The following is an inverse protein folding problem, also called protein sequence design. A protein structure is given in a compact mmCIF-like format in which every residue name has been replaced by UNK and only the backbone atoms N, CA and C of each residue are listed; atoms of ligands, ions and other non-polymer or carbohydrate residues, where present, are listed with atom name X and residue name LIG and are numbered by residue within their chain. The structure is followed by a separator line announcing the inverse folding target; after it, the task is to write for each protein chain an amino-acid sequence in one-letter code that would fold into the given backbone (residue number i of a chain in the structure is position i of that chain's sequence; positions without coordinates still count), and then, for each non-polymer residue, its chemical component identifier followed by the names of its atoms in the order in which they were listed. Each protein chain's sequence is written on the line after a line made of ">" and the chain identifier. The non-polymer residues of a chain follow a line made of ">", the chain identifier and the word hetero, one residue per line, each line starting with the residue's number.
data_IF_358241896823
#
_entry.id   IF_358241896823
#
_cell.length_a   1.000
_cell.length_b   1.000
_cell.length_c   1.000
_cell.angle_alpha   90.00
_cell.angle_beta   90.00
_cell.angle_gamma   90.00
#
_symmetry.space_group_name_H-M   'P 1'
#
loop_
_entity.id
_entity.type
_entity.pdbx_description
1 polymer ?
#
# COMPACT_ATOMS: atom_id res chain seq x y z
N UNK A 1 -10.51 11.91 -66.34
CA UNK A 1 -11.52 11.87 -65.32
C UNK A 1 -11.09 12.37 -63.72
N UNK A 2 -11.29 13.33 -63.40
CA UNK A 2 -12.00 14.77 -63.66
C UNK A 2 -11.98 15.36 -62.45
N UNK A 3 -11.55 16.55 -62.88
CA UNK A 3 -10.75 17.48 -61.49
C UNK A 3 -12.52 18.15 -60.73
N UNK A 4 -12.63 18.34 -59.71
CA UNK A 4 -13.43 18.96 -58.75
C UNK A 4 -12.65 20.42 -58.23
N UNK A 5 -12.92 22.11 -59.36
CA UNK A 5 -12.18 22.99 -59.04
C UNK A 5 -13.13 23.84 -58.00
N UNK A 6 -13.02 24.54 -57.07
CA UNK A 6 -13.21 26.01 -56.95
C UNK A 6 -14.22 26.81 -57.63
N UNK A 7 -15.05 27.50 -56.45
CA UNK A 7 -15.31 29.00 -56.69
C UNK A 7 -16.93 29.34 -55.96
N UNK A 8 -16.62 30.29 -54.74
CA UNK A 8 -16.09 31.18 -54.59
C UNK A 8 -17.13 32.57 -56.15
N UNK A 9 -18.06 33.88 -55.78
CA UNK A 9 -18.52 34.44 -54.39
C UNK A 9 -20.15 35.33 -54.64
N UNK A 10 -21.23 35.07 -55.03
CA UNK A 10 -21.80 36.32 -55.16
C UNK A 10 -22.36 37.11 -53.73
N UNK A 11 -22.09 38.10 -53.84
CA UNK A 11 -22.68 39.16 -52.90
C UNK A 11 -23.83 39.17 -53.12
N UNK A 12 -24.64 39.95 -52.40
CA UNK A 12 -26.10 40.57 -51.99
C UNK A 12 -26.02 41.55 -50.72
N UNK A 13 -26.30 42.79 -51.23
CA UNK A 13 -26.86 44.08 -49.60
C UNK A 13 -27.85 44.00 -50.22
N UNK A 14 -28.53 43.84 -48.27
CA UNK A 14 -29.54 44.38 -48.41
C UNK A 14 -30.07 44.69 -46.46
N UNK A 15 -29.84 46.58 -47.12
CA UNK A 15 -30.98 47.42 -45.84
C UNK A 15 -31.43 46.92 -44.56
N UNK A 16 -31.08 47.90 -43.65
CA UNK A 16 -31.56 48.84 -42.97
C UNK A 16 -32.94 48.26 -42.33
N UNK A 17 -32.91 48.34 -40.77
CA UNK A 17 -33.93 48.91 -40.25
C UNK A 17 -33.89 49.13 -38.56
N UNK A 18 -33.96 50.38 -38.70
CA UNK A 18 -33.55 51.07 -37.25
C UNK A 18 -34.68 50.71 -36.48
N UNK A 19 -34.70 49.93 -35.24
CA UNK A 19 -36.05 50.47 -33.82
C UNK A 19 -35.18 50.67 -32.55
N UNK A 20 -34.98 51.82 -32.19
CA UNK A 20 -34.35 52.17 -30.47
C UNK A 20 -35.77 51.48 -29.56
N UNK A 21 -35.30 50.71 -28.72
CA UNK A 21 -35.94 50.38 -27.63
C UNK A 21 -35.33 51.36 -26.42
N UNK A 22 -36.29 51.54 -25.53
CA UNK A 22 -35.72 52.79 -23.87
C UNK A 22 -34.38 51.97 -23.15
N UNK A 23 -33.66 52.69 -23.13
CA UNK A 23 -32.81 52.32 -22.05
C UNK A 23 -33.46 52.67 -20.64
N UNK A 24 -33.89 51.44 -19.92
CA UNK A 24 -33.76 51.60 -18.28
C UNK A 24 -32.75 51.75 -17.77
N UNK A 25 -32.76 53.09 -16.96
CA UNK A 25 -31.65 53.00 -15.96
C UNK A 25 -31.78 52.28 -15.26
N UNK A 26 -31.37 51.10 -14.96
CA UNK A 26 -30.65 50.74 -13.33
C UNK A 26 -29.99 51.11 -13.35
N UNK A 27 -29.85 51.56 -11.74
CA UNK A 27 -29.22 52.07 -10.86
C UNK A 27 -27.64 51.12 -10.38
N UNK A 28 -26.49 52.04 -10.51
CA UNK A 28 -25.42 51.48 -9.49
C UNK A 28 -25.68 51.04 -8.34
N UNK A 29 -25.13 49.77 -8.48
CA UNK A 29 -25.05 48.94 -6.90
C UNK A 29 -23.75 49.19 -7.05
N UNK A 30 -22.69 50.01 -5.87
CA UNK A 30 -22.10 50.37 -5.34
C UNK A 30 -21.25 49.26 -5.31
N UNK A 31 -20.10 48.69 -5.64
CA UNK A 31 -19.40 47.43 -5.80
C UNK A 31 -18.89 47.92 -4.17
N UNK A 32 -19.35 46.76 -3.10
CA UNK A 32 -18.48 46.67 -1.43
C UNK A 32 -17.08 45.95 -2.52
N UNK A 33 -16.05 46.58 -1.76
CA UNK A 33 -14.53 46.03 -1.76
C UNK A 33 -14.67 44.49 -1.59
N UNK A 34 -14.47 43.50 -2.26
CA UNK A 34 -13.91 42.12 -2.23
C UNK A 34 -12.32 41.82 -2.96
N UNK A 35 -12.22 42.91 -3.31
CA UNK A 35 -10.44 42.72 -3.65
C UNK A 35 -9.28 42.17 -2.41
N UNK A 36 -9.62 43.01 -0.95
CA UNK A 36 -8.87 43.20 -0.16
C UNK A 36 -8.82 41.54 0.14
N UNK A 37 -9.66 40.64 0.43
CA UNK A 37 -9.93 39.26 0.84
C UNK A 37 -9.57 38.18 0.40
N UNK A 38 -9.56 38.65 -1.45
CA UNK A 38 -8.80 37.74 -2.52
C UNK A 38 -7.54 37.85 -2.28
N UNK A 39 -6.66 38.99 -2.23
CA UNK A 39 -5.19 39.38 -1.83
C UNK A 39 -4.69 38.48 -0.39
N UNK A 40 -5.53 39.04 0.33
CA UNK A 40 -5.43 37.62 1.71
C UNK A 40 -4.94 36.62 1.92
N UNK A 41 -5.85 36.22 0.71
CA UNK A 41 -6.01 34.42 0.59
C UNK A 41 -4.64 34.01 -0.13
N UNK A 42 -4.88 34.51 -0.82
CA UNK A 42 -3.38 34.66 -2.04
C UNK A 42 -1.74 34.68 -1.22
N UNK A 43 -1.80 35.63 -0.42
CA UNK A 43 -0.95 35.83 0.59
C UNK A 43 -0.26 34.53 1.77
N UNK A 44 -1.81 34.15 2.35
CA UNK A 44 -1.84 33.02 3.37
C UNK A 44 -1.48 31.85 2.17
N UNK A 45 -2.12 31.58 1.32
CA UNK A 45 -1.88 30.17 0.82
C UNK A 45 -0.36 30.20 0.29
N UNK A 46 0.46 30.98 -0.49
CA UNK A 46 1.35 31.12 -0.67
C UNK A 46 2.85 30.74 0.54
N UNK A 47 2.31 31.54 1.45
CA UNK A 47 3.22 30.82 2.96
C UNK A 47 3.13 29.44 3.44
N UNK A 48 1.98 29.25 3.46
CA UNK A 48 1.72 27.63 3.68
C UNK A 48 2.04 26.58 2.62
N UNK A 49 2.31 26.91 1.62
CA UNK A 49 3.05 26.17 0.23
C UNK A 49 4.06 25.69 0.59
N UNK A 50 4.78 26.73 1.51
CA UNK A 50 6.27 26.63 0.89
C UNK A 50 6.97 26.32 2.51
N UNK A 51 5.78 25.88 3.36
CA UNK A 51 6.52 25.14 4.75
C UNK A 51 5.52 23.81 4.71
N UNK A 52 4.63 23.23 3.96
CA UNK A 52 4.17 22.24 4.34
C UNK A 52 4.13 21.92 2.65
N UNK A 53 4.82 20.69 1.69
CA UNK A 53 4.73 20.20 0.16
C UNK A 53 3.65 19.12 0.35
N UNK A 54 3.04 18.94 1.91
CA UNK A 54 2.14 17.18 1.43
C UNK A 54 0.77 18.60 1.46
N UNK A 55 0.51 19.52 2.40
CA UNK A 55 -0.51 20.26 2.37
C UNK A 55 -0.68 21.04 0.92
N UNK A 56 0.44 21.19 0.00
CA UNK A 56 0.57 21.75 -1.01
C UNK A 56 -0.08 20.93 -2.35
N UNK A 57 0.00 19.52 -2.44
CA UNK A 57 -0.24 18.61 -3.10
C UNK A 57 -1.75 18.34 -2.66
N UNK A 58 -2.07 18.07 -1.86
CA UNK A 58 -3.68 18.05 -0.91
C UNK A 58 -4.04 18.83 -1.54
N UNK A 59 -4.14 20.70 -1.81
CA UNK A 59 -4.66 21.50 -1.99
C UNK A 59 -4.99 21.42 -3.63
N UNK A 60 -3.95 21.05 -4.47
CA UNK A 60 -3.51 20.82 -6.05
C UNK A 60 -4.82 19.76 -6.06
N UNK A 61 -4.55 18.65 -5.48
CA UNK A 61 -5.47 17.44 -5.88
C UNK A 61 -6.73 17.47 -5.84
N UNK A 62 -7.33 18.63 -4.48
CA UNK A 62 -8.43 19.13 -4.34
C UNK A 62 -9.30 20.09 -5.01
N UNK A 63 -8.67 20.70 -5.64
CA UNK A 63 -8.67 22.02 -6.90
C UNK A 63 -8.69 21.05 -8.17
N UNK A 64 -8.10 20.15 -8.46
CA UNK A 64 -8.39 19.34 -9.83
C UNK A 64 -9.68 18.94 -9.48
N UNK A 65 -9.88 18.32 -8.80
CA UNK A 65 -11.45 17.65 -8.45
C UNK A 65 -12.38 18.19 -8.78
N UNK A 66 -12.17 19.75 -8.02
CA UNK A 66 -13.56 20.62 -8.08
C UNK A 66 -13.19 21.16 -9.61
N UNK A 67 -12.11 21.20 -10.63
CA UNK A 67 -12.50 21.63 -11.97
C UNK A 67 -13.61 20.45 -12.59
N UNK A 68 -12.95 19.39 -12.41
CA UNK A 68 -13.58 17.89 -13.32
C UNK A 68 -14.93 17.77 -12.45
N UNK A 69 -15.32 18.25 -11.14
CA UNK A 69 -16.65 18.23 -10.85
C UNK A 69 -17.61 19.29 -11.60
N UNK A 70 -17.09 20.63 -12.04
CA UNK A 70 -17.81 21.37 -12.42
C UNK A 70 -17.97 21.55 -13.96
N UNK A 71 -16.60 20.86 -14.82
CA UNK A 71 -16.92 20.22 -16.03
C UNK A 71 -17.98 19.14 -16.08
N UNK A 72 -17.95 18.12 -15.33
CA UNK A 72 -18.73 16.86 -15.67
C UNK A 72 -20.57 17.58 -15.64
N UNK A 73 -20.45 18.84 -14.21
CA UNK A 73 -21.70 19.61 -14.14
C UNK A 73 -22.58 20.07 -15.37
N UNK A 74 -21.47 20.57 -15.94
CA UNK A 74 -21.32 21.57 -17.04
C UNK A 74 -21.94 21.02 -18.21
N UNK A 75 -21.47 19.97 -18.27
CA UNK A 75 -21.94 18.68 -19.70
C UNK A 75 -23.15 17.77 -19.11
N UNK A 76 -23.60 18.06 -18.04
CA UNK A 76 -25.28 16.89 -17.75
C UNK A 76 -26.38 17.54 -18.70
N UNK A 77 -27.02 16.72 -18.93
CA UNK A 77 -28.31 17.04 -19.30
C UNK A 77 -29.31 17.78 -18.80
N UNK A 78 -29.14 17.64 -17.91
CA UNK A 78 -29.82 18.42 -16.16
C UNK A 78 -29.67 19.91 -16.45
N UNK A 79 -27.99 19.78 -16.52
CA UNK A 79 -27.30 21.51 -16.31
C UNK A 79 -27.85 22.25 -18.17
N UNK A 80 -27.71 21.26 -19.40
CA UNK A 80 -27.78 22.09 -20.44
C UNK A 80 -29.12 22.25 -20.20
N UNK A 81 -30.43 21.76 -20.40
CA UNK A 81 -31.50 21.54 -20.05
C UNK A 81 -32.29 23.06 -18.94
N UNK A 82 -31.85 23.47 -17.99
CA UNK A 82 -31.73 24.43 -17.14
C UNK A 82 -32.29 25.71 -17.74
N UNK A 83 -32.69 26.82 -17.04
CA UNK A 83 -32.60 27.81 -17.41
C UNK A 83 -31.18 28.64 -17.05
N UNK A 84 -30.72 29.66 -17.62
CA UNK A 84 -29.73 30.49 -16.98
C UNK A 84 -29.90 30.35 -15.72
N UNK A 85 -30.75 31.09 -15.00
CA UNK A 85 -30.81 31.34 -13.85
C UNK A 85 -30.34 30.14 -13.02
N UNK A 86 -31.18 28.92 -13.09
CA UNK A 86 -30.65 27.84 -12.41
C UNK A 86 -29.03 27.42 -12.90
N UNK A 87 -28.89 27.35 -14.05
CA UNK A 87 -27.33 26.89 -14.00
C UNK A 87 -26.66 27.42 -13.42
N UNK A 88 -26.87 29.40 -13.06
CA UNK A 88 -26.25 29.98 -12.21
C UNK A 88 -26.15 29.74 -10.79
N UNK A 89 -27.39 29.59 -10.36
CA UNK A 89 -27.40 29.07 -9.07
C UNK A 89 -26.93 27.36 -8.75
N UNK A 90 -27.11 26.49 -9.84
CA UNK A 90 -26.41 25.21 -9.19
C UNK A 90 -24.66 25.78 -9.31
N UNK A 91 -24.00 26.41 -10.40
CA UNK A 91 -22.31 26.71 -9.95
C UNK A 91 -22.15 27.36 -9.04
N UNK A 92 -23.33 28.14 -8.29
CA UNK A 92 -22.84 29.02 -7.12
C UNK A 92 -22.93 27.93 -6.03
N UNK A 93 -23.55 27.34 -5.77
CA UNK A 93 -23.59 26.11 -4.58
C UNK A 93 -22.94 25.15 -5.03
N UNK A 94 -22.12 25.08 -5.59
CA UNK A 94 -21.12 24.10 -6.45
C UNK A 94 -20.11 24.59 -5.96
N UNK A 95 -19.90 26.03 -6.37
CA UNK A 95 -18.14 26.58 -5.94
C UNK A 95 -18.50 27.00 -3.83
N UNK A 96 -19.80 27.28 -3.33
CA UNK A 96 -19.67 27.29 -2.59
C UNK A 96 -19.62 26.21 -1.41
N UNK A 97 -19.83 24.65 -1.92
CA UNK A 97 -18.99 23.69 -1.39
C UNK A 97 -17.78 23.18 -1.67
N UNK A 98 -17.17 23.44 -2.82
CA UNK A 98 -15.75 23.68 -2.88
C UNK A 98 -15.01 24.65 -2.09
N UNK A 99 -15.14 25.69 -1.72
CA UNK A 99 -14.88 26.74 -0.87
C UNK A 99 -15.16 26.34 0.63
N UNK A 100 -15.58 25.43 1.25
CA UNK A 100 -16.07 25.25 2.72
C UNK A 100 -15.01 23.73 2.59
N UNK A 101 -14.78 23.13 1.43
CA UNK A 101 -13.98 21.87 1.52
C UNK A 101 -12.13 22.32 1.70
N UNK A 102 -12.09 23.58 0.75
CA UNK A 102 -10.81 24.36 0.70
C UNK A 102 -10.52 24.93 2.69
N UNK A 103 -11.65 25.45 2.57
CA UNK A 103 -11.72 25.75 4.47
C UNK A 103 -11.34 24.76 5.49
N UNK A 104 -11.49 24.10 5.60
CA UNK A 104 -11.34 22.42 6.07
C UNK A 104 -10.22 22.27 5.84
N UNK A 105 -9.61 21.73 4.58
CA UNK A 105 -8.10 21.60 4.39
C UNK A 105 -7.26 22.61 5.30
N UNK A 106 -7.66 23.91 5.83
CA UNK A 106 -6.82 25.08 5.69
C UNK A 106 -6.57 24.63 7.36
N UNK A 107 -7.65 24.53 7.56
CA UNK A 107 -7.79 24.76 9.46
C UNK A 107 -7.14 23.33 9.23
N UNK A 108 -7.29 21.94 9.07
CA UNK A 108 -6.78 20.89 9.44
C UNK A 108 -5.02 20.90 9.58
N UNK A 109 -4.36 22.35 8.41
CA UNK A 109 -3.15 22.26 8.51
C UNK A 109 -2.86 23.15 9.41
N UNK A 110 -3.67 24.28 9.92
CA UNK A 110 -3.30 25.32 10.39
C UNK A 110 -3.15 24.75 11.89
N UNK A 111 -4.05 23.68 11.96
CA UNK A 111 -3.73 22.92 13.99
C UNK A 111 -2.80 22.11 13.79
N UNK A 112 -2.07 21.92 12.64
CA UNK A 112 -1.36 20.95 12.28
C UNK A 112 0.84 21.81 12.73
N UNK A 113 0.39 22.73 12.27
CA UNK A 113 0.99 24.04 12.24
C UNK A 113 1.80 24.53 14.05
N UNK A 114 0.33 25.19 14.72
CA UNK A 114 0.43 25.05 15.70
C UNK A 114 0.35 24.00 17.07
N UNK A 115 0.99 23.23 16.87
CA UNK A 115 0.65 21.94 17.81
C UNK A 115 1.93 22.37 18.42
N UNK A 116 2.37 22.38 20.08
CA UNK A 116 3.41 22.79 20.54
C UNK A 116 4.58 21.58 21.14
N UNK A 117 5.21 20.90 19.81
CA UNK A 117 5.69 19.85 19.89
C UNK A 117 6.88 20.50 18.91
N UNK A 118 8.00 20.67 19.02
CA UNK A 118 9.53 20.41 18.62
C UNK A 118 10.44 21.15 19.44
N UNK A 119 10.81 20.94 20.56
CA UNK A 119 12.54 21.05 20.80
C UNK A 119 13.73 19.92 21.01
N UNK A 120 14.23 19.76 20.10
CA UNK A 120 15.58 18.67 19.91
C UNK A 120 15.97 18.52 21.72
N UNK A 121 15.76 17.73 21.93
CA UNK A 121 16.82 17.38 23.03
C UNK A 121 17.30 15.51 22.81
N UNK A 122 18.27 15.31 22.67
CA UNK A 122 18.42 13.94 22.53
C UNK A 122 18.51 12.83 23.83
N UNK A 123 17.90 11.85 23.40
CA UNK A 123 18.10 10.20 23.67
C UNK A 123 17.57 9.98 25.19
N UNK A 124 16.46 10.60 25.95
CA UNK A 124 15.54 9.82 27.01
C UNK A 124 14.38 10.21 26.58
N UNK A 125 13.98 10.74 25.14
CA UNK A 125 12.68 10.46 24.61
C UNK A 125 11.94 9.27 24.27
N UNK A 126 12.79 7.86 24.12
CA UNK A 126 12.30 7.21 23.31
C UNK A 126 11.56 5.99 24.39
N UNK A 127 12.04 6.30 26.09
CA UNK A 127 10.93 5.49 27.01
C UNK A 127 9.35 6.11 27.26
N UNK A 128 9.97 8.21 27.01
CA UNK A 128 8.42 8.43 27.48
C UNK A 128 7.64 8.27 26.66
N UNK A 129 7.68 8.52 25.44
CA UNK A 129 7.11 8.14 23.96
C UNK A 129 6.35 6.90 24.13
N UNK A 130 7.50 5.88 24.27
CA UNK A 130 6.35 4.65 24.53
C UNK A 130 5.93 4.42 25.59
N UNK A 131 5.76 4.81 27.07
CA UNK A 131 4.98 5.23 27.76
C UNK A 131 3.36 5.45 27.54
N UNK A 132 3.86 7.33 26.76
CA UNK A 132 2.51 8.08 26.35
C UNK A 132 1.78 7.18 25.46
N UNK A 133 2.53 6.79 24.40
CA UNK A 133 1.73 5.81 23.56
C UNK A 133 1.00 4.11 24.09
N UNK A 134 1.48 3.96 24.78
CA UNK A 134 0.60 2.46 25.79
C UNK A 134 -0.56 3.24 26.88
N UNK A 135 -0.42 4.78 27.14
CA UNK A 135 -1.56 5.33 27.62
C UNK A 135 -2.59 5.63 27.09
N UNK A 136 -2.16 6.46 25.84
CA UNK A 136 -2.58 6.82 24.72
C UNK A 136 -3.77 5.51 24.41
N UNK A 137 -3.45 5.11 24.06
CA UNK A 137 -3.84 3.41 23.81
C UNK A 137 -5.08 2.66 24.43
N UNK A 138 -4.26 2.49 26.30
CA UNK A 138 -5.06 2.04 27.13
C UNK A 138 -6.80 2.78 27.13
N UNK A 139 -6.76 3.99 27.57
CA UNK A 139 -7.74 4.90 26.86
C UNK A 139 -8.84 5.06 25.41
N UNK A 140 -8.10 5.05 24.73
CA UNK A 140 -8.96 3.91 23.89
C UNK A 140 -9.42 3.02 23.66
N UNK A 141 -8.76 1.89 24.36
CA UNK A 141 -8.94 0.44 24.32
C UNK A 141 -10.51 0.17 25.30
N UNK A 142 -10.02 0.93 26.01
CA UNK A 142 -11.47 0.75 27.59
C UNK A 142 -12.60 1.17 27.26
N UNK A 143 -12.81 1.67 25.81
CA UNK A 143 -14.48 2.27 24.90
C UNK A 143 -14.85 1.39 23.92
N UNK A 144 -14.19 0.35 24.26
CA UNK A 144 -14.54 -0.76 22.87
C UNK A 144 -14.84 -2.40 23.50
N UNK A 145 -16.06 -2.90 23.32
CA UNK A 145 -16.35 -4.30 23.69
C UNK A 145 -15.66 -5.54 22.58
N UNK A 146 -14.69 -6.16 23.24
CA UNK A 146 -13.92 -6.75 22.55
C UNK A 146 -14.57 -8.19 21.81
N UNK A 147 -16.15 -8.05 22.36
CA UNK A 147 -16.96 -9.27 21.46
C UNK A 147 -16.82 -8.99 20.13
N UNK A 148 -16.48 -7.97 19.49
CA UNK A 148 -16.79 -7.56 18.06
C UNK A 148 -15.49 -8.24 17.24
N UNK A 149 -14.42 -8.29 17.59
CA UNK A 149 -13.18 -8.82 17.42
C UNK A 149 -12.71 -10.31 16.96
N UNK A 150 -13.84 -11.30 17.64
CA UNK A 150 -14.08 -12.42 17.48
C UNK A 150 -14.01 -13.64 16.66
N UNK A 151 -13.91 -12.88 15.02
CA UNK A 151 -13.84 -13.60 13.54
C UNK A 151 -12.40 -13.03 12.87
N UNK A 152 -12.20 -11.95 13.50
CA UNK A 152 -10.72 -11.56 12.62
C UNK A 152 -9.36 -11.95 13.31
N UNK A 153 -8.77 -12.27 12.17
CA UNK A 153 -6.98 -13.33 12.86
C UNK A 153 -6.37 -12.51 11.80
N UNK A 154 -4.93 -12.51 12.51
CA UNK A 154 -3.64 -12.24 12.08
C UNK A 154 -3.15 -14.02 11.54
N UNK A 155 -2.24 -13.79 10.57
CA UNK A 155 -1.91 -14.98 10.18
C UNK A 155 -0.11 -14.37 9.69
N UNK A 156 1.00 -14.52 10.75
CA UNK A 156 2.31 -14.33 10.34
C UNK A 156 3.33 -15.74 10.33
N UNK A 157 4.33 -15.23 9.69
CA UNK A 157 5.56 -16.46 8.69
C UNK A 157 6.57 -16.16 10.08
N UNK A 158 7.05 -16.97 10.31
CA UNK A 158 8.88 -17.00 10.97
C UNK A 158 9.53 -17.63 10.52
N UNK A 159 10.32 -17.41 9.80
CA UNK A 159 11.68 -18.32 9.37
C UNK A 159 13.03 -18.55 10.84
N UNK A 160 13.02 -20.03 11.26
CA UNK A 160 13.51 -20.22 12.55
C UNK A 160 14.99 -20.64 12.28
N UNK A 161 15.72 -20.76 10.68
CA UNK A 161 17.07 -21.61 11.30
C UNK A 161 17.80 -20.26 11.12
N UNK A 162 17.69 -18.93 10.74
CA UNK A 162 18.34 -17.85 11.41
C UNK A 162 17.96 -17.47 12.67
N UNK A 163 18.94 -17.94 13.66
CA UNK A 163 18.93 -17.49 14.76
C UNK A 163 19.33 -16.45 15.94
N UNK A 164 18.84 -15.51 14.37
CA UNK A 164 19.05 -13.90 14.96
C UNK A 164 18.37 -13.71 16.54
N UNK A 165 19.04 -13.33 17.39
CA UNK A 165 17.70 -13.20 18.28
C UNK A 165 17.43 -11.43 18.30
N UNK A 166 17.54 -10.97 17.94
CA UNK A 166 16.80 -9.93 16.93
C UNK A 166 15.28 -10.04 16.76
N UNK A 167 15.21 -11.09 15.17
CA UNK A 167 14.44 -11.85 14.92
C UNK A 167 13.08 -12.20 15.49
N UNK A 168 14.10 -12.75 16.78
CA UNK A 168 12.83 -13.70 18.20
C UNK A 168 12.14 -12.36 18.65
N UNK A 169 13.05 -11.76 18.78
CA UNK A 169 12.51 -10.89 20.00
C UNK A 169 11.61 -9.95 19.22
N UNK A 170 11.69 -9.19 18.35
CA UNK A 170 10.88 -8.69 17.52
C UNK A 170 9.06 -9.34 17.10
N UNK A 171 9.42 -10.82 16.59
CA UNK A 171 8.67 -11.75 16.68
C UNK A 171 7.31 -11.41 18.17
N UNK A 172 8.30 -11.62 19.22
CA UNK A 172 7.84 -12.13 20.60
C UNK A 172 7.25 -10.70 20.86
N UNK A 173 7.90 -9.34 20.62
CA UNK A 173 6.81 -8.04 21.08
C UNK A 173 5.79 -8.45 19.79
N UNK A 174 5.65 -8.42 18.42
CA UNK A 174 4.56 -8.86 17.72
C UNK A 174 3.01 -9.42 18.40
N UNK A 175 4.21 -10.70 19.02
CA UNK A 175 2.61 -11.77 19.66
C UNK A 175 1.91 -10.95 20.85
N UNK A 176 2.85 -10.26 21.61
CA UNK A 176 2.73 -9.59 23.02
C UNK A 176 2.15 -8.77 22.97
N UNK A 177 1.78 -7.71 21.63
CA UNK A 177 1.21 -6.93 21.36
C UNK A 177 -0.60 -7.82 20.51
N UNK A 178 0.12 -8.60 19.64
CA UNK A 178 -1.56 -9.52 18.92
C UNK A 178 -2.48 -9.71 20.60
N UNK A 179 -1.98 -10.49 21.27
CA UNK A 179 -2.04 -10.96 22.69
C UNK A 179 -2.77 -9.87 23.60
N UNK A 180 -1.84 -8.50 23.81
CA UNK A 180 -2.45 -7.70 24.41
C UNK A 180 -3.87 -7.06 24.01
N UNK A 181 -3.94 -7.22 22.67
CA UNK A 181 -5.42 -6.61 22.24
C UNK A 181 -6.53 -7.89 21.65
N UNK A 182 -5.98 -9.05 21.91
CA UNK A 182 -7.09 -10.05 21.96
C UNK A 182 -7.42 -10.39 20.75
N UNK A 183 -6.30 -10.80 19.75
CA UNK A 183 -5.94 -10.72 18.63
C UNK A 183 -5.66 -12.38 18.07
N UNK A 184 -6.69 -12.99 17.65
CA UNK A 184 -6.16 -14.32 17.54
C UNK A 184 -5.35 -14.41 16.49
N UNK A 185 -3.54 -14.28 16.55
CA UNK A 185 -2.68 -14.70 15.83
C UNK A 185 -2.60 -15.96 15.68
N UNK A 186 -2.10 -16.66 14.89
CA UNK A 186 -1.33 -17.67 13.96
C UNK A 186 0.13 -17.51 13.44
N UNK A 187 0.72 -18.44 13.82
CA UNK A 187 2.41 -18.02 13.71
C UNK A 187 2.65 -19.29 12.72
N UNK A 188 3.23 -18.97 11.41
CA UNK A 188 3.69 -20.21 10.68
C UNK A 188 4.75 -20.00 11.26
N UNK A 189 5.36 -21.11 12.05
CA UNK A 189 7.13 -21.11 12.27
C UNK A 189 7.56 -22.15 11.45
N UNK A 190 8.43 -22.16 10.44
CA UNK A 190 9.20 -22.91 9.51
C UNK A 190 10.57 -22.75 9.74
N UNK A 191 11.09 -24.20 9.23
CA UNK A 191 12.43 -24.30 9.79
C UNK A 191 13.23 -25.47 8.72
N UNK A 192 14.24 -25.38 8.73
CA UNK A 192 15.01 -26.63 7.53
C UNK A 192 15.09 -27.96 8.81
N UNK A 193 15.05 -29.31 8.28
CA UNK A 193 14.77 -30.28 8.55
C UNK A 193 16.16 -30.32 9.71
N UNK A 194 15.71 -30.99 10.50
CA UNK A 194 16.55 -31.22 11.67
C UNK A 194 16.79 -29.90 12.63
N UNK A 195 16.45 -28.59 11.82
CA UNK A 195 16.71 -27.35 12.75
C UNK A 195 15.29 -27.20 14.07
N UNK A 196 16.26 -26.86 15.20
CA UNK A 196 15.04 -26.82 16.14
C UNK A 196 13.96 -25.50 15.81
N UNK A 197 12.34 -25.19 16.54
CA UNK A 197 11.52 -24.66 16.18
C UNK A 197 12.19 -23.67 17.76
N UNK A 198 12.02 -22.09 17.46
CA UNK A 198 12.30 -21.53 18.74
C UNK A 198 11.36 -20.04 18.70
N UNK A 199 10.51 -20.00 17.80
CA UNK A 199 9.89 -19.01 18.03
C UNK A 199 8.25 -19.55 18.54
N UNK A 200 7.56 -20.48 18.81
CA UNK A 200 6.32 -21.56 18.95
C UNK A 200 7.03 -22.70 19.56
N UNK A 201 5.90 -23.02 20.07
CA UNK A 201 6.02 -24.40 21.03
C UNK A 201 5.34 -25.82 20.33
N UNK A 202 5.43 -26.87 20.23
CA UNK A 202 4.79 -27.73 19.55
C UNK A 202 3.26 -28.47 20.50
N UNK A 203 3.36 -27.65 21.72
CA UNK A 203 2.34 -27.82 22.69
C UNK A 203 1.38 -26.74 23.24
N UNK A 204 1.69 -25.73 22.30
CA UNK A 204 1.22 -24.16 23.06
C UNK A 204 0.44 -23.47 22.25
N UNK A 205 -1.28 -23.78 22.36
CA UNK A 205 -2.34 -23.05 22.39
C UNK A 205 -2.38 -22.78 20.38
N UNK A 206 -4.12 -22.25 20.29
CA UNK A 206 -4.79 -23.53 18.82
C UNK A 206 -4.17 -23.50 17.47
N UNK A 207 -3.39 -22.58 17.22
CA UNK A 207 -2.95 -21.22 16.31
C UNK A 207 -1.77 -21.68 15.60
N UNK A 208 -0.97 -22.20 16.55
CA UNK A 208 0.54 -22.06 15.79
C UNK A 208 0.96 -23.60 15.05
N UNK A 209 1.30 -23.52 14.37
CA UNK A 209 1.98 -24.46 12.95
C UNK A 209 3.50 -24.54 12.79
N UNK A 210 4.14 -25.24 12.96
CA UNK A 210 5.47 -25.85 13.03
C UNK A 210 5.30 -26.83 11.89
N UNK A 211 6.43 -25.86 10.85
CA UNK A 211 6.51 -26.47 9.47
C UNK A 211 8.61 -27.04 9.21
N UNK A 212 8.36 -28.21 8.81
CA UNK A 212 9.91 -28.55 8.23
C UNK A 212 9.93 -28.53 6.77
N UNK A 213 10.65 -27.96 6.15
CA UNK A 213 11.26 -27.50 5.07
C UNK A 213 13.00 -28.65 4.51
N UNK A 214 12.64 -28.56 3.59
CA UNK A 214 13.75 -29.55 2.84
C UNK A 214 14.45 -28.56 1.94
N UNK A 215 13.53 -27.76 1.15
CA UNK A 215 14.20 -26.66 0.68
C UNK A 215 13.68 -25.66 0.69
N UNK A 216 15.16 -24.28 0.85
CA UNK A 216 15.50 -23.13 0.90
C UNK A 216 14.35 -21.97 0.33
N UNK A 217 13.58 -22.56 -0.51
CA UNK A 217 12.84 -21.74 -1.57
C UNK A 217 11.07 -21.66 -1.35
N UNK A 218 11.15 -20.31 -0.46
CA UNK A 218 9.90 -20.04 0.44
C UNK A 218 9.04 -19.78 -0.71
N UNK A 219 7.72 -20.30 -0.45
CA UNK A 219 6.03 -19.90 -0.68
C UNK A 219 5.61 -19.19 0.69
N UNK A 220 5.64 -18.51 0.62
CA UNK A 220 4.77 -17.35 1.79
C UNK A 220 3.41 -17.73 1.81
N UNK A 221 2.62 -17.73 0.42
CA UNK A 221 1.04 -17.98 0.35
C UNK A 221 1.25 -19.43 0.26
N UNK A 222 1.81 -20.08 -0.23
CA UNK A 222 1.71 -21.75 0.02
C UNK A 222 1.63 -22.40 1.00
N UNK A 223 2.57 -21.37 2.45
CA UNK A 223 2.32 -21.89 3.67
C UNK A 223 0.80 -21.45 4.39
N UNK A 224 0.52 -20.24 4.10
CA UNK A 224 -0.32 -19.70 4.22
C UNK A 224 -1.72 -20.37 3.81
N UNK A 225 -1.77 -20.86 2.29
CA UNK A 225 -2.67 -21.57 1.98
C UNK A 225 -2.98 -22.78 2.56
N UNK A 226 -2.12 -23.81 3.10
CA UNK A 226 -1.84 -24.84 3.89
C UNK A 226 -2.50 -25.18 5.10
N UNK A 227 -2.49 -23.67 5.83
CA UNK A 227 -3.26 -23.39 7.18
C UNK A 227 -4.75 -22.88 7.24
N UNK A 228 -4.73 -22.63 5.95
CA UNK A 228 -6.24 -21.86 6.03
C UNK A 228 -7.49 -22.71 5.48
N UNK A 229 -7.50 -24.26 5.56
CA UNK A 229 -7.78 -25.25 5.47
C UNK A 229 -8.47 -25.95 6.91
N UNK A 230 -7.18 -24.94 8.12
CA UNK A 230 -7.34 -25.48 9.45
C UNK A 230 -7.76 -24.63 10.34
N UNK A 231 -8.30 -23.64 9.73
CA UNK A 231 -8.62 -22.43 10.60
C UNK A 231 -9.99 -22.53 11.41
N UNK A 232 -10.58 -22.47 12.22
CA UNK A 232 -11.93 -22.32 12.62
C UNK A 232 -13.26 -22.11 11.79
N UNK A 233 -13.82 -22.60 11.79
CA UNK A 233 -15.41 -22.60 10.49
C UNK A 233 -16.04 -21.18 11.05
N UNK A 234 -15.51 -20.27 12.21
CA UNK A 234 -15.85 -18.92 12.41
C UNK A 234 -15.21 -17.89 12.08
N UNK A 235 -14.12 -17.97 11.31
CA UNK A 235 -13.48 -16.33 10.72
C UNK A 235 -14.41 -16.10 9.79
N UNK A 236 -14.09 -14.80 9.62
CA UNK A 236 -14.65 -14.26 8.66
C UNK A 236 -13.95 -13.39 7.81
N UNK A 237 -12.68 -12.64 8.59
CA UNK A 237 -11.22 -11.83 7.68
C UNK A 237 -10.09 -12.70 8.51
N UNK A 238 -9.74 -12.33 7.93
CA UNK A 238 -8.10 -12.82 7.98
C UNK A 238 -7.01 -11.57 7.25
N UNK A 239 -5.66 -11.04 8.10
CA UNK A 239 -4.57 -10.51 7.64
C UNK A 239 -3.70 -11.21 7.65
N UNK A 240 -2.62 -11.35 6.97
CA UNK A 240 -1.24 -11.45 6.50
C UNK A 240 -1.00 -10.07 7.09
N UNK A 241 0.30 -10.75 8.07
CA UNK A 241 1.51 -9.15 8.56
C UNK A 241 2.76 -9.82 8.90
N UNK A 242 3.26 -9.17 8.25
CA UNK A 242 5.52 -9.49 8.43
C UNK A 242 5.68 -9.17 10.19
N UNK A 243 5.77 -10.08 10.56
CA UNK A 243 6.09 -9.86 12.23
C UNK A 243 7.05 -8.55 12.91
N UNK A 244 7.74 -7.84 11.80
CA UNK A 244 8.24 -6.73 11.64
C UNK A 244 8.12 -5.43 11.65
N UNK A 245 6.60 -5.46 11.24
CA UNK A 245 6.02 -4.63 11.25
C UNK A 245 5.43 -3.97 12.50
N UNK A 246 4.63 -2.74 12.75
CA UNK A 246 4.40 -1.51 13.66
C UNK A 246 3.65 -0.99 12.99
N UNK A 247 2.13 -0.73 13.44
CA UNK A 247 1.24 -0.30 13.06
C UNK A 247 1.26 1.51 14.02
N UNK A 248 1.46 2.13 13.52
CA UNK A 248 1.22 4.19 13.69
C UNK A 248 0.22 4.11 14.13
N UNK A 249 -1.04 3.62 13.82
CA UNK A 249 -2.57 4.01 13.83
C UNK A 249 -3.02 2.34 14.32
N UNK A 250 -3.56 2.97 15.86
CA UNK A 250 -4.32 1.72 16.62
C UNK A 250 -5.22 1.36 16.48
N UNK A 251 -6.35 1.51 15.43
CA UNK A 251 -7.80 1.69 14.75
C UNK A 251 -7.68 0.70 13.35
N UNK A 252 -6.14 0.46 12.78
CA UNK A 252 -6.38 -0.31 11.58
C UNK A 252 -7.06 -1.38 11.33
N UNK A 253 -7.32 -1.95 12.48
CA UNK A 253 -7.77 -3.04 12.45
C UNK A 253 -9.84 -2.75 12.35
N UNK A 254 -10.26 -2.04 13.21
CA UNK A 254 -11.56 -1.77 12.76
C UNK A 254 -11.96 -0.97 12.00
N UNK A 255 -10.58 -0.25 11.24
CA UNK A 255 -10.40 0.63 10.04
C UNK A 255 -10.48 -0.54 8.70
N UNK A 256 -10.16 -1.53 8.76
CA UNK A 256 -9.74 -3.03 7.76
C UNK A 256 -11.44 -3.89 7.75
N UNK A 257 -11.76 -3.58 9.07
CA UNK A 257 -13.01 -4.76 9.10
C UNK A 257 -14.32 -3.52 8.45
N UNK A 258 -14.40 -2.46 8.35
CA UNK A 258 -15.03 -1.62 7.77
C UNK A 258 -15.53 -1.26 6.36
N UNK A 259 -13.69 -1.45 5.95
CA UNK A 259 -13.30 -1.40 4.60
C UNK A 259 -13.44 -2.36 3.57
N UNK A 260 -13.51 -3.93 4.53
CA UNK A 260 -13.36 -5.22 4.11
C UNK A 260 -15.28 -5.17 3.87
N UNK A 261 -16.25 -4.59 4.24
CA UNK A 261 -17.60 -4.66 4.04
C UNK A 261 -17.18 -4.16 2.54
N UNK A 262 -16.62 -3.46 1.92
CA UNK A 262 -16.90 -3.04 0.60
C UNK A 262 -15.78 -3.27 -0.37
N UNK A 263 -14.82 -3.60 0.44
CA UNK A 263 -13.86 -5.00 -0.34
C UNK A 263 -13.62 -6.15 -0.10
N UNK A 264 -12.69 -6.54 -0.89
CA UNK A 264 -12.76 -8.14 -0.23
C UNK A 264 -10.74 -8.34 -0.15
N UNK A 265 -10.12 -7.60 -0.85
CA UNK A 265 -8.35 -7.03 -0.16
C UNK A 265 -7.92 -5.86 0.08
N UNK A 266 -7.33 -5.56 1.57
CA UNK A 266 -7.11 -4.35 2.24
C UNK A 266 -5.69 -4.49 2.08
N UNK A 267 -4.96 -3.16 1.96
CA UNK A 267 -3.64 -3.22 2.39
C UNK A 267 -3.90 -2.45 3.74
N UNK A 268 -2.97 -2.81 4.56
CA UNK A 268 -3.24 -2.33 5.72
C UNK A 268 -3.07 -0.79 5.97
N UNK A 269 -2.04 -0.17 5.33
CA UNK A 269 -1.35 1.23 5.46
C UNK A 269 -1.80 2.13 4.27
N UNK A 270 -1.59 2.60 3.99
CA UNK A 270 -0.89 3.57 3.46
C UNK A 270 0.51 4.48 3.56
N UNK A 271 1.47 4.82 4.09
CA UNK A 271 2.40 4.82 4.10
C UNK A 271 3.37 3.61 4.77
N UNK A 272 4.81 3.34 4.61
CA UNK A 272 5.76 2.36 4.95
C UNK A 272 6.95 3.23 5.18
N UNK A 273 7.83 3.04 6.35
CA UNK A 273 8.89 3.52 6.59
C UNK A 273 9.53 1.83 7.09
N UNK A 274 10.79 2.84 6.39
CA UNK A 274 11.58 1.23 7.39
C UNK A 274 12.14 2.17 8.59
N UNK A 275 12.89 1.48 9.42
CA UNK A 275 13.46 1.93 10.78
C UNK A 275 14.54 1.27 10.88
N UNK A 276 15.51 2.00 10.92
CA UNK A 276 16.84 1.19 11.05
C UNK A 276 17.02 -0.05 11.88
N UNK A 277 17.62 -0.65 11.87
CA UNK A 277 17.96 -2.15 12.86
C UNK A 277 18.85 -1.51 13.55
N UNK A 278 18.84 -1.60 14.67
CA UNK A 278 19.24 -0.79 15.96
C UNK A 278 20.88 -2.01 16.29
N UNK A 279 21.66 -2.20 15.42
CA UNK A 279 22.51 -2.67 15.69
C UNK A 279 22.96 -2.31 16.65
N UNK A 280 22.77 -2.45 17.54
CA UNK A 280 24.17 -2.94 18.78
C UNK A 280 24.39 -4.46 18.70
N UNK A 281 25.60 -3.97 17.86
CA UNK A 281 26.52 -5.67 17.91
C UNK A 281 26.56 -5.57 18.98
N UNK A 282 26.42 -6.68 19.89
CA UNK A 282 26.74 -7.26 21.34
C UNK A 282 28.35 -6.88 21.50
N UNK A 283 28.85 -5.90 21.78
CA UNK A 283 30.41 -6.79 21.79
C UNK A 283 30.73 -7.54 22.53
N UNK A 284 30.87 -8.96 22.00
CA UNK A 284 31.83 -10.03 22.65
C UNK A 284 30.89 -11.17 21.98
N UNK A 285 30.11 -11.46 21.07
CA UNK A 285 29.52 -12.67 21.05
C UNK A 285 30.32 -13.47 19.49
N UNK A 286 31.47 -13.17 19.46
CA UNK A 286 32.27 -13.76 18.31
C UNK A 286 32.94 -14.91 18.41
N UNK A 287 32.61 -16.11 18.87
CA UNK A 287 32.40 -17.27 19.23
C UNK A 287 32.44 -18.27 17.70
N UNK A 288 33.44 -18.50 17.43
CA UNK A 288 34.24 -19.05 16.89
C UNK A 288 33.20 -20.21 15.44
N UNK A 289 32.06 -19.69 14.85
CA UNK A 289 31.52 -20.10 14.13
C UNK A 289 32.06 -19.45 12.64
N UNK A 290 33.49 -20.27 12.19
CA UNK A 290 33.96 -19.92 10.68
C UNK A 290 33.69 -18.50 10.02
N UNK A 291 35.52 -18.09 9.81
CA UNK A 291 35.78 -17.22 9.36
C UNK A 291 35.83 -17.40 7.83
N UNK A 292 35.21 -18.35 7.50
CA UNK A 292 34.87 -18.88 5.97
C UNK A 292 34.11 -18.09 5.27
N UNK A 293 32.83 -18.04 5.94
CA UNK A 293 32.00 -17.45 5.08
C UNK A 293 31.38 -16.21 5.10
N UNK A 294 32.09 -15.20 5.86
CA UNK A 294 32.02 -13.54 6.06
C UNK A 294 32.95 -13.50 5.11
N UNK A 295 34.13 -13.78 4.45
CA UNK A 295 34.70 -12.51 3.47
C UNK A 295 33.95 -12.31 2.42
N UNK A 296 32.77 -12.30 2.16
CA UNK A 296 32.12 -11.50 0.82
C UNK A 296 32.45 -10.00 1.47
N UNK A 297 33.12 -9.54 0.64
CA UNK A 297 33.44 -7.89 0.14
C UNK A 297 32.11 -6.98 0.06
N UNK A 298 31.54 -6.47 1.60
CA UNK A 298 31.09 -5.78 1.97
C UNK A 298 31.41 -4.18 1.36
N UNK A 299 31.82 -3.96 0.19
CA UNK A 299 33.04 -2.56 -0.31
C UNK A 299 32.06 -2.45 -0.66
N UNK A 300 30.33 -2.02 -0.66
CA UNK A 300 29.89 -1.22 -1.48
C UNK A 300 29.86 0.51 -0.56
N UNK A 301 30.50 1.17 -0.90
CA UNK A 301 30.54 2.45 -0.52
C UNK A 301 29.65 3.18 -1.63
N UNK A 302 28.72 2.49 -1.77
CA UNK A 302 27.54 3.71 -1.79
C UNK A 302 27.23 4.50 -0.67
N UNK A 303 27.32 5.73 -0.87
CA UNK A 303 26.96 6.44 0.13
C UNK A 303 25.32 6.74 -0.05
N UNK A 304 24.35 5.65 0.52
CA UNK A 304 23.32 5.67 0.45
C UNK A 304 22.62 6.31 1.75
N UNK A 305 23.68 7.15 2.52
CA UNK A 305 23.53 7.65 3.71
C UNK A 305 22.67 8.63 3.36
N UNK A 306 22.23 9.24 2.39
CA UNK A 306 21.49 10.50 2.11
C UNK A 306 19.88 10.38 1.12
N UNK A 307 19.67 8.66 0.86
CA UNK A 307 18.36 8.08 0.70
C UNK A 307 17.66 7.84 1.86
N UNK A 308 17.59 8.63 2.88
CA UNK A 308 17.11 7.92 4.26
C UNK A 308 15.33 8.31 3.89
N UNK A 309 14.83 6.88 4.49
CA UNK A 309 13.70 6.82 5.29
C UNK A 309 13.02 7.60 4.47
N UNK A 310 12.65 7.46 3.12
CA UNK A 310 11.65 8.13 2.04
C UNK A 310 10.52 7.34 2.97
N UNK A 311 9.02 7.90 3.47
CA UNK A 311 8.16 6.92 3.43
C UNK A 311 8.00 6.05 2.19
N UNK A 312 7.29 4.97 1.82
CA UNK A 312 6.95 4.34 0.44
C UNK A 312 5.35 5.06 0.26
N UNK A 313 4.68 4.85 -0.09
CA UNK A 313 3.22 4.69 -0.90
C UNK A 313 2.99 3.61 -0.66
N UNK A 314 1.67 3.07 -0.32
CA UNK A 314 1.63 1.76 -0.14
C UNK A 314 0.71 1.60 -2.05
N UNK A 315 1.04 0.54 -2.35
CA UNK A 315 0.98 0.23 -3.99
C UNK A 315 -0.89 0.17 -3.83
N UNK A 316 -1.49 -0.12 -3.41
CA UNK A 316 -2.84 -0.16 -3.82
C UNK A 316 -3.23 1.03 -3.58
N UNK A 317 -2.78 2.21 -2.93
CA UNK A 317 -3.26 3.59 -3.04
C UNK A 317 -2.86 4.36 -4.92
N UNK A 318 -2.23 3.60 -5.16
CA UNK A 318 -1.50 3.87 -6.43
C UNK A 318 -2.47 3.58 -7.22
N UNK A 319 -2.93 2.25 -7.74
CA UNK A 319 -3.90 1.20 -8.39
C UNK A 319 -5.56 2.15 -7.95
N UNK A 320 -5.41 2.84 -7.28
CA UNK A 320 -6.86 2.89 -6.58
C UNK A 320 -7.05 4.52 -7.89
N UNK A 321 -6.57 5.43 -7.85
CA UNK A 321 -6.14 6.26 -8.65
C UNK A 321 -6.21 6.18 -10.41
N UNK A 322 -5.10 5.77 -10.96
CA UNK A 322 -4.59 5.94 -12.40
C UNK A 322 -4.98 4.87 -13.25
N UNK A 323 -4.36 5.50 -13.97
CA UNK A 323 -4.44 4.74 -15.48
C UNK A 323 -2.99 3.94 -15.71
N UNK A 324 -3.18 2.56 -15.31
CA UNK A 324 -1.64 1.75 -15.37
C UNK A 324 -0.80 1.54 -16.84
N UNK A 325 -0.90 1.96 -17.81
CA UNK A 325 -0.69 1.80 -19.05
C UNK A 325 0.53 2.40 -19.46
N UNK A 326 1.26 3.26 -18.65
CA UNK A 326 2.41 3.82 -18.69
C UNK A 326 3.59 3.15 -17.75
N UNK A 327 3.58 2.56 -16.85
CA UNK A 327 4.18 1.38 -15.74
C UNK A 327 5.49 0.65 -15.96
N UNK A 328 6.48 0.75 -15.86
CA UNK A 328 7.12 -0.46 -15.88
C UNK A 328 7.34 -1.24 -14.46
N UNK A 329 7.50 -2.29 -14.58
CA UNK A 329 7.47 -2.95 -12.82
C UNK A 329 8.85 -2.91 -11.90
N UNK A 330 10.10 -2.20 -13.02
CA UNK A 330 10.88 -1.77 -11.95
C UNK A 330 10.43 -0.02 -11.10
N UNK A 331 9.46 0.27 -11.63
CA UNK A 331 8.86 1.73 -11.07
C UNK A 331 8.05 1.31 -9.64
N UNK A 332 7.27 -0.19 -10.46
CA UNK A 332 6.95 -0.13 -9.27
C UNK A 332 7.61 -0.62 -7.95
N UNK A 333 8.47 -1.33 -8.09
CA UNK A 333 9.46 -2.10 -6.78
C UNK A 333 10.17 -0.82 -6.66
N UNK A 334 10.40 -0.13 -7.26
CA UNK A 334 11.46 1.18 -6.45
C UNK A 334 10.90 2.06 -5.72
N UNK A 335 9.70 2.49 -6.11
CA UNK A 335 8.59 3.55 -5.24
C UNK A 335 7.95 2.99 -4.63
N UNK A 336 7.06 1.56 -4.66
CA UNK A 336 6.01 1.50 -3.56
C UNK A 336 6.12 0.46 -2.59
N UNK A 337 5.64 -0.13 -1.72
CA UNK A 337 5.57 -0.81 -0.72
C UNK A 337 4.37 -1.77 -0.92
N UNK A 338 4.47 -3.09 -0.81
CA UNK A 338 3.55 -4.08 -0.76
C UNK A 338 3.44 -5.23 0.18
N UNK A 339 4.54 -5.76 0.62
CA UNK A 339 4.41 -6.74 1.37
C UNK A 339 4.06 -7.25 2.34
N UNK A 340 4.03 -5.69 3.50
CA UNK A 340 4.36 -5.91 4.81
C UNK A 340 2.84 -6.53 5.63
N UNK A 341 1.72 -6.21 4.94
CA UNK A 341 0.20 -5.91 5.68
C UNK A 341 -0.69 -6.30 5.10
N UNK A 342 -1.66 -6.89 4.42
CA UNK A 342 -2.95 -7.38 4.02
C UNK A 342 -4.17 -8.04 4.51
N UNK A 343 -5.40 -7.67 4.61
CA UNK A 343 -6.66 -8.57 4.84
C UNK A 343 -6.97 -9.06 3.81
N UNK A 344 -7.78 -10.06 4.38
CA UNK A 344 -9.04 -10.40 2.98
C UNK A 344 -10.16 -10.92 3.84
N UNK A 345 -11.35 -10.90 3.22
CA UNK A 345 -12.42 -11.44 3.58
C UNK A 345 -12.25 -13.51 3.26
N UNK A 346 -13.00 -13.88 4.49
CA UNK A 346 -13.24 -15.01 3.93
C UNK A 346 -13.72 -16.03 2.21
N UNK A 347 -14.78 -15.19 1.82
CA UNK A 347 -15.37 -15.66 0.73
C UNK A 347 -14.40 -15.48 -0.15
N UNK A 348 -13.65 -14.34 -0.05
CA UNK A 348 -12.59 -14.20 -1.70
C UNK A 348 -11.60 -15.44 -1.15
N UNK A 349 -11.57 -15.48 -0.30
CA UNK A 349 -10.22 -16.48 0.23
C UNK A 349 -10.46 -17.89 -0.39
N UNK A 350 -11.37 -18.27 -0.06
CA UNK A 350 -12.46 -19.87 -0.38
C UNK A 350 -12.74 -20.08 -1.27
N UNK A 351 -12.93 -18.94 -2.47
CA UNK A 351 -13.08 -18.77 -4.15
C UNK A 351 -11.86 -18.72 -4.50
N UNK A 352 -10.83 -17.89 -4.48
CA UNK A 352 -9.83 -17.92 -5.09
C UNK A 352 -8.31 -18.44 -4.84
N UNK A 353 -8.31 -18.33 -3.02
CA UNK A 353 -7.43 -19.17 -2.50
C UNK A 353 -6.44 -17.41 -2.59
N UNK A 354 -5.00 -17.99 -2.16
CA UNK A 354 -3.79 -17.16 -2.37
C UNK A 354 -3.11 -17.46 -3.23
N UNK A 355 -2.36 -16.72 -4.10
CA UNK A 355 -2.07 -17.08 -5.31
C UNK A 355 -0.23 -17.64 -5.24
N UNK A 356 -0.10 -19.43 -5.57
CA UNK A 356 1.06 -19.73 -4.69
C UNK A 356 2.35 -19.86 -5.77
N UNK A 357 2.56 -18.56 -6.22
CA UNK A 357 3.26 -18.65 -7.83
C UNK A 357 4.87 -17.84 -7.56
N UNK A 358 4.95 -16.99 -6.50
CA UNK A 358 5.77 -16.12 -5.99
C UNK A 358 6.83 -16.44 -5.07
N UNK A 359 8.08 -16.46 -5.51
CA UNK A 359 9.01 -17.01 -4.72
C UNK A 359 10.25 -16.20 -3.45
N UNK A 360 9.82 -14.50 -4.26
CA UNK A 360 11.02 -14.12 -3.83
C UNK A 360 10.49 -12.80 -3.03
N UNK A 361 9.48 -12.14 -2.19
CA UNK A 361 9.66 -11.35 -1.60
C UNK A 361 8.59 -10.63 -2.45
N UNK A 362 8.40 -10.78 -3.65
CA UNK A 362 7.35 -9.70 -4.16
C UNK A 362 5.90 -10.50 -4.62
N UNK A 363 5.55 -11.37 -3.90
CA UNK A 363 4.34 -12.13 -3.88
C UNK A 363 3.42 -10.93 -3.80
N UNK A 364 3.24 -9.98 -2.83
CA UNK A 364 2.10 -8.95 -3.11
C UNK A 364 2.20 -8.05 -4.35
N UNK A 365 2.91 -7.48 -4.94
CA UNK A 365 2.97 -6.68 -5.38
C UNK A 365 2.54 -7.84 -7.15
N UNK A 366 2.64 -8.74 -7.49
CA UNK A 366 2.06 -9.92 -8.13
C UNK A 366 0.55 -10.25 -7.80
N UNK A 367 0.09 -10.41 -6.73
CA UNK A 367 -0.98 -10.18 -6.36
C UNK A 367 -1.80 -9.09 -6.75
N UNK A 368 -1.29 -8.04 -6.18
CA UNK A 368 -2.14 -6.67 -6.52
C UNK A 368 -2.13 -6.57 -8.10
N UNK A 369 -1.15 -6.55 -8.88
CA UNK A 369 -1.09 -6.75 -10.06
C UNK A 369 -2.24 -7.50 -10.84
N UNK A 370 -2.29 -8.67 -10.65
CA UNK A 370 -2.87 -9.75 -10.74
C UNK A 370 -4.64 -9.39 -10.60
N UNK A 371 -5.07 -9.18 -9.19
CA UNK A 371 -6.24 -8.63 -8.80
C UNK A 371 -6.62 -7.16 -9.65
N UNK A 372 -5.59 -6.21 -10.14
CA UNK A 372 -5.78 -5.11 -11.00
C UNK A 372 -6.23 -5.49 -12.21
N UNK A 373 -5.71 -6.90 -12.67
CA UNK A 373 -6.07 -7.61 -14.05
C UNK A 373 -5.22 -7.05 -15.48
N UNK A 374 -3.16 -6.44 -14.57
CA UNK A 374 -2.40 -5.64 -15.49
C UNK A 374 -1.56 -7.02 -14.96
N UNK A 375 -1.02 -8.01 -14.18
CA UNK A 375 0.34 -8.27 -14.28
C UNK A 375 0.96 -8.92 -15.20
N UNK A 376 -0.27 -9.64 -16.55
CA UNK A 376 0.33 -10.20 -17.77
C UNK A 376 0.68 -8.97 -18.37
N UNK A 377 -0.05 -8.12 -18.42
CA UNK A 377 0.89 -6.80 -19.39
C UNK A 377 2.25 -6.14 -18.52
N UNK A 378 2.26 -5.63 -17.69
CA UNK A 378 3.40 -5.36 -17.01
C UNK A 378 4.36 -6.13 -16.73
N UNK A 379 4.41 -7.52 -16.09
CA UNK A 379 4.74 -8.57 -15.53
C UNK A 379 5.52 -9.39 -16.88
N UNK A 380 4.63 -9.44 -17.54
CA UNK A 380 4.32 -10.16 -19.05
C UNK A 380 5.80 -11.00 -19.46
N UNK A 381 6.78 -9.95 -19.42
CA UNK A 381 8.20 -10.40 -20.21
C UNK A 381 9.22 -11.24 -18.86
N UNK A 382 8.90 -10.59 -17.86
CA UNK A 382 9.19 -11.03 -16.54
C UNK A 382 8.80 -12.98 -16.30
N UNK A 383 8.24 -13.68 -16.85
CA UNK A 383 7.13 -14.75 -16.53
C UNK A 383 7.35 -15.76 -18.06
N UNK A 384 7.54 -16.85 -17.72
CA UNK A 384 7.72 -18.37 -18.35
C UNK A 384 6.13 -18.32 -19.13
N UNK A 385 6.18 -19.32 -20.63
CA UNK A 385 4.96 -19.05 -20.97
C UNK A 385 3.76 -19.73 -19.97
N UNK A 386 4.22 -20.76 -18.78
CA UNK A 386 3.15 -21.49 -18.32
C UNK A 386 3.07 -20.60 -17.14
N UNK A 387 3.59 -19.90 -16.57
CA UNK A 387 3.51 -18.76 -15.36
C UNK A 387 2.37 -17.96 -15.90
N UNK A 388 2.77 -17.11 -16.92
CA UNK A 388 1.67 -16.39 -17.96
C UNK A 388 0.31 -16.91 -18.00
N UNK A 389 -0.11 -17.95 -18.45
CA UNK A 389 -1.30 -18.66 -18.21
C UNK A 389 -2.00 -19.20 -16.63
N UNK A 390 -1.25 -18.83 -16.10
CA UNK A 390 -1.96 -19.45 -14.49
C UNK A 390 -1.89 -17.91 -14.01
N UNK A 391 -1.23 -16.95 -14.39
CA UNK A 391 -1.58 -15.45 -13.89
C UNK A 391 -2.70 -15.04 -14.66
N UNK A 392 -3.11 -15.31 -16.34
CA UNK A 392 -3.88 -14.84 -17.03
C UNK A 392 -5.30 -15.46 -16.42
N UNK A 393 -5.51 -17.21 -15.78
CA UNK A 393 -6.11 -17.43 -15.66
C UNK A 393 -7.01 -16.66 -13.98
N UNK A 394 -5.80 -16.14 -13.39
CA UNK A 394 -6.19 -15.39 -12.17
C UNK A 394 -6.73 -14.16 -12.50
N UNK A 395 -6.55 -13.84 -13.14
CA UNK A 395 -6.76 -12.07 -13.63
C UNK A 395 -8.47 -12.01 -14.44
N UNK A 396 -8.33 -13.14 -14.96
CA UNK A 396 -9.63 -13.50 -15.62
C UNK A 396 -11.10 -13.83 -14.27
N UNK A 397 -10.22 -15.13 -13.54
CA UNK A 397 -11.18 -14.99 -12.38
C UNK A 397 -11.53 -13.79 -11.98
N UNK A 398 -10.79 -13.28 -11.19
CA UNK A 398 -11.04 -11.99 -10.55
C UNK A 398 -11.88 -10.49 -11.91
N UNK A 399 -11.46 -10.75 -12.73
CA UNK A 399 -11.97 -9.58 -13.79
C UNK A 399 -14.17 -9.79 -13.63
N UNK A 400 -14.05 -10.98 -13.36
CA UNK A 400 -15.47 -11.58 -14.00
C UNK A 400 -16.35 -11.33 -12.88
N UNK A 401 -15.55 -10.79 -11.11
CA UNK A 401 -16.21 -10.46 -10.36
C UNK A 401 -16.30 -9.08 -9.68
N UNK A 402 -16.28 -8.34 -10.85
CA UNK A 402 -15.87 -6.55 -10.09
C UNK A 402 -15.33 -6.72 -8.66
N UNK A 403 -14.37 -7.72 -8.74
CA UNK A 403 -13.54 -7.08 -7.28
C UNK A 403 -12.84 -6.02 -6.88
N UNK A 404 -13.16 -5.13 -5.99
CA UNK A 404 -12.89 -4.44 -5.30
C UNK A 404 -12.18 -4.37 -4.19
N UNK A 405 -10.88 -3.51 -4.27
CA UNK A 405 -9.49 -3.76 -2.83
C UNK A 405 -9.10 -2.62 -2.76
N UNK A 406 -8.53 -2.22 -1.94
CA UNK A 406 -8.40 -0.96 -1.34
C UNK A 406 -7.39 -0.56 -0.25
N UNK A 407 -7.00 0.34 0.38
CA UNK A 407 -6.04 0.30 1.33
C UNK A 407 -6.56 1.23 2.81
N UNK A 408 -5.78 1.62 3.98
CA UNK A 408 -6.41 2.52 5.03
C UNK A 408 -5.62 3.56 4.71
N UNK A 409 -6.96 4.58 4.73
CA UNK A 409 -6.14 6.09 4.61
C UNK A 409 -6.02 6.48 5.84
N UNK A 410 -4.42 6.95 6.18
CA UNK A 410 -4.05 7.76 7.37
C UNK A 410 -2.65 6.56 8.39
N UNK A 411 -2.94 5.26 7.61
CA UNK A 411 -2.14 4.87 8.61
C UNK A 411 -0.90 4.87 8.08
N UNK A 412 0.12 5.01 8.58
CA UNK A 412 1.38 4.21 8.80
C UNK A 412 1.98 3.29 9.48
N UNK A 413 2.84 2.44 8.77
CA UNK A 413 3.66 1.69 9.27
C UNK A 413 4.92 1.88 9.06
N UNK A 414 6.20 1.58 10.33
CA UNK A 414 7.25 1.29 10.53
C UNK A 414 7.46 -0.03 10.35
N UNK A 415 8.52 -0.95 9.86
CA UNK A 415 8.80 -2.17 9.35
C UNK A 415 10.28 -1.96 9.62
N UNK A 416 10.74 -2.73 10.18
CA UNK A 416 12.65 -3.77 10.65
C UNK A 416 13.00 -4.27 9.35
N UNK A 417 13.84 -3.63 8.52
CA UNK A 417 14.54 -4.79 7.56
C UNK A 417 15.70 -5.52 7.90
N UNK A 418 14.98 -6.75 7.76
CA UNK A 418 15.50 -8.25 8.45
C UNK A 418 16.31 -9.09 7.53
N UNK A 419 17.29 -9.00 7.10
CA UNK A 419 17.92 -9.50 5.95
C UNK A 419 17.36 -9.96 5.18
N UNK A 420 17.24 -8.87 4.19
CA UNK A 420 17.41 -7.91 2.82
C UNK A 420 19.03 -7.82 2.76
N UNK A 421 20.00 -8.63 1.65
CA UNK A 421 20.76 -8.09 0.74
C UNK A 421 20.30 -6.92 -0.05
N UNK A 422 20.72 -6.10 -0.56
CA UNK A 422 20.11 -5.32 -1.63
C UNK A 422 20.15 -6.18 -3.05
N UNK A 423 18.62 -6.68 -3.00
CA UNK A 423 18.96 -7.54 -3.87
C UNK A 423 18.46 -6.88 -5.37
N UNK A 424 18.81 -6.75 -6.30
CA UNK A 424 18.97 -6.48 -7.76
C UNK A 424 17.28 -6.82 -7.83
N UNK A 425 16.61 -5.88 -8.53
CA UNK A 425 14.44 -6.31 -9.15
C UNK A 425 15.42 -7.81 -10.05
N UNK A 426 16.31 -6.98 -11.23
CA UNK A 426 16.77 -7.90 -12.06
C UNK A 426 17.22 -9.22 -11.53
N UNK A 427 17.46 -9.51 -10.85
CA UNK A 427 18.36 -10.64 -10.09
C UNK A 427 17.15 -11.31 -9.48
N UNK A 428 15.94 -10.71 -8.71
CA UNK A 428 14.91 -11.35 -8.24
C UNK A 428 14.31 -11.70 -9.52
N UNK A 429 14.11 -10.94 -10.50
CA UNK A 429 12.77 -11.16 -12.23
C UNK A 429 13.67 -12.68 -12.37
N UNK A 430 15.59 -12.71 -12.86
CA UNK A 430 15.82 -14.12 -13.39
C UNK A 430 15.54 -15.37 -12.12
N UNK A 431 15.68 -15.22 -11.27
CA UNK A 431 15.70 -15.73 -10.11
C UNK A 431 14.10 -16.43 -10.38
N UNK A 432 12.81 -15.59 -10.86
CA UNK A 432 12.15 -16.19 -10.73
C UNK A 432 11.64 -16.65 -11.93
N UNK A 433 11.84 -16.08 -13.12
CA UNK A 433 11.71 -16.95 -14.65
C UNK A 433 12.80 -18.69 -14.60
N UNK A 434 13.07 -18.83 -13.88
CA UNK A 434 14.68 -19.63 -14.19
C UNK A 434 13.30 -21.02 -12.31
N UNK A 435 13.14 -20.08 -11.40
CA UNK A 435 12.22 -21.04 -10.74
C UNK A 435 11.15 -21.98 -11.24
N UNK A 436 10.56 -20.74 -11.58
CA UNK A 436 8.68 -21.05 -12.54
C UNK A 436 8.93 -22.17 -13.66
N UNK A 437 9.96 -22.11 -14.19
CA UNK A 437 10.04 -23.44 -14.98
C UNK A 437 10.56 -24.48 -14.62
N UNK A 438 10.91 -24.45 -13.25
CA UNK A 438 11.03 -25.64 -12.41
C UNK A 438 10.54 -26.33 -11.27
N UNK A 439 9.41 -25.69 -11.21
CA UNK A 439 8.42 -25.85 -9.75
C UNK A 439 7.62 -27.20 -9.77
N UNK A 440 7.52 -27.98 -9.06
CA UNK A 440 6.77 -29.17 -9.28
C UNK A 440 5.84 -29.17 -7.66
N UNK A 441 4.95 -29.92 -7.19
CA UNK A 441 4.52 -30.04 -6.37
C UNK A 441 4.78 -31.51 -5.39
N UNK A 442 5.25 -31.35 -4.39
CA UNK A 442 5.74 -32.40 -3.69
C UNK A 442 4.24 -33.30 -3.08
N UNK A 443 4.90 -34.25 -2.48
CA UNK A 443 3.75 -34.89 -1.64
C UNK A 443 2.77 -34.50 -0.80
N UNK A 444 3.07 -33.34 0.07
CA UNK A 444 1.76 -32.56 0.52
C UNK A 444 1.25 -31.44 0.03
N UNK A 445 1.54 -31.49 -1.81
CA UNK A 445 0.89 -30.60 -2.42
C UNK A 445 1.79 -29.10 -2.36
N UNK A 446 2.56 -29.16 -1.78
CA UNK A 446 3.81 -27.78 -1.55
C UNK A 446 4.84 -27.70 -2.92
N UNK A 447 4.27 -26.38 -3.91
CA UNK A 447 5.92 -26.62 -4.60
C UNK A 447 7.11 -26.40 -4.21
N UNK A 448 7.74 -27.07 -4.40
CA UNK A 448 9.14 -27.59 -4.37
C UNK A 448 9.87 -27.24 -6.29
N UNK A 449 11.30 -26.59 -5.86
CA UNK A 449 11.55 -26.61 -7.15
C UNK A 449 12.65 -27.73 -7.56
N UNK A 450 12.71 -28.31 -8.67
CA UNK A 450 13.78 -29.58 -9.20
C UNK A 450 15.03 -29.10 -8.61
N UNK A 451 15.76 -29.81 -7.51
CA UNK A 451 17.04 -29.67 -7.08
C UNK A 451 17.87 -29.70 -7.80
N UNK A 452 17.94 -30.53 -9.14
CA UNK A 452 18.94 -30.90 -10.07
C UNK A 452 19.52 -29.44 -11.10
N UNK A 453 18.08 -28.67 -11.19
CA UNK A 453 18.49 -27.35 -11.81
C UNK A 453 18.70 -26.07 -11.19
N UNK A 454 18.26 -26.10 -10.21
CA UNK A 454 18.70 -24.75 -8.71
C UNK A 454 20.27 -25.24 -8.24
N UNK A 455 21.13 -26.48 -8.79
CA UNK A 455 22.36 -26.44 -8.24
C UNK A 455 23.38 -25.86 -8.98
N UNK A 456 22.60 -25.27 -10.18
CA UNK A 456 23.39 -24.91 -11.48
C UNK A 456 23.29 -23.16 -10.72
N UNK A 457 22.37 -23.18 -10.15
CA UNK A 457 22.32 -21.39 -9.65
C UNK A 457 23.92 -20.74 -8.91
N UNK A 458 24.22 -19.85 -9.49
CA UNK A 458 24.99 -18.97 -9.18
C UNK A 458 25.51 -18.72 -8.11
N UNK A 459 26.36 -19.26 -7.10
CA UNK A 459 26.79 -19.39 -5.38
C UNK A 459 25.96 -17.77 -4.95
N UNK A 460 26.31 -16.83 -5.75
CA UNK A 460 26.10 -15.39 -5.26
C UNK A 460 24.83 -14.91 -5.24
N UNK A 461 23.95 -15.70 -5.93
CA UNK A 461 22.21 -15.73 -5.96
C UNK A 461 21.97 -16.65 -4.75
N UNK A 462 22.52 -17.95 -4.76
CA UNK A 462 21.80 -18.46 -3.45
C UNK A 462 22.55 -18.21 -2.21
N UNK A 463 23.73 -17.86 -2.16
CA UNK A 463 23.86 -16.98 -0.45
C UNK A 463 23.18 -15.55 -0.26
N UNK A 464 22.64 -15.17 -1.16
CA UNK A 464 21.67 -13.84 -1.01
C UNK A 464 20.51 -14.69 -0.94
N UNK A 465 19.69 -15.64 -1.48
CA UNK A 465 18.86 -16.26 -0.41
C UNK A 465 18.76 -17.08 0.58
N UNK A 466 19.46 -17.43 0.62
CA UNK A 466 19.79 -18.18 2.25
C UNK A 466 20.19 -17.38 3.07
#
# INVERSE_FOLDING_TARGET
>A
MGDCQSKRTDDSEDQANNQQQPQQQIGKITAVDQNDTKDQQQIFATQNQNQNPQFANQLKALQQRHQIEIENAQCSPQFMEANQIDQQNFLMQLNQKHEEEINKLQLQANSQINSPFFHNNNNQESQQDNNQYQKQFSDIMEQFPSAELTNFYIVTTIFSPIQTKQKLETYKKFAQTCEQYDIKLITIEYTYMGCPFVATEQFFEPYHFQIRIDDPMFLKYNLVNSILEKLPNEWGWLAIIDYNVIFKNFDWIQQAKQNLQFTVAQQLYEYAKEIPTTNQIIPGTQSNLNENMMNINMNTNTDISGIGNIPKDCLAKHFANLDLNEFQLQDIVNNYECGKAWAFRRDFIDVFGLPELFITGFEEIFFLLSLSGQCASIAGEVFSEQTLRIIQSFEKKYQQKNIKYGYINNCEIDYVQIGSGDYNVNEAIELMKMISENLSKDSQGIYVANNDDISNINEGIKNNIL
#
